data_IF_582257547362
#
_entry.id   IF_582257547362
#
_cell.length_a   1.000
_cell.length_b   1.000
_cell.length_c   1.000
_cell.angle_alpha   90.00
_cell.angle_beta   90.00
_cell.angle_gamma   90.00
#
_symmetry.space_group_name_H-M   'P 1'
#
loop_
_entity.id
_entity.type
_entity.pdbx_description
1 polymer ?
#
# COMPACT_ATOMS: atom_id res chain seq x y z
N UNK A 1 3.77 -8.14 -6.74
CA UNK A 1 3.88 -9.55 -6.17
C UNK A 1 4.04 -10.74 -7.34
N UNK A 2 4.03 -11.89 -7.20
CA UNK A 2 4.67 -13.10 -7.94
C UNK A 2 5.04 -12.92 -9.56
N UNK A 3 4.64 -11.72 -10.73
CA UNK A 3 4.93 -11.24 -11.79
C UNK A 3 6.57 -10.69 -11.54
N UNK A 4 7.02 -9.45 -10.10
CA UNK A 4 7.44 -8.62 -10.14
C UNK A 4 8.39 -9.87 -9.03
N UNK A 5 8.58 -10.53 -8.54
CA UNK A 5 9.52 -11.64 -7.43
C UNK A 5 10.12 -11.86 -8.58
N UNK A 6 9.32 -12.73 -9.60
CA UNK A 6 10.35 -13.86 -10.67
C UNK A 6 11.19 -12.72 -11.16
N UNK A 7 10.57 -11.40 -11.70
CA UNK A 7 11.91 -10.32 -12.59
C UNK A 7 12.90 -9.82 -11.82
N UNK A 8 12.60 -9.07 -10.77
CA UNK A 8 13.83 -8.50 -9.98
C UNK A 8 15.05 -9.15 -9.93
N UNK A 9 15.13 -10.37 -10.42
CA UNK A 9 16.80 -11.11 -10.53
C UNK A 9 17.36 -10.87 -11.71
N UNK A 10 16.35 -10.63 -12.49
CA UNK A 10 16.73 -10.19 -14.31
C UNK A 10 16.59 -9.01 -15.25
N UNK A 11 15.98 -7.87 -14.39
CA UNK A 11 15.78 -6.64 -14.66
C UNK A 11 17.36 -6.19 -14.74
N UNK A 12 17.88 -5.24 -15.42
CA UNK A 12 19.14 -4.60 -15.36
C UNK A 12 18.75 -3.22 -14.78
N UNK A 13 19.82 -2.26 -14.14
CA UNK A 13 19.70 -0.76 -13.68
C UNK A 13 18.88 -0.18 -14.76
N UNK A 14 19.49 -0.64 -16.63
CA UNK A 14 18.73 0.54 -17.38
C UNK A 14 17.90 -0.07 -17.59
N UNK A 15 17.37 -0.95 -17.26
CA UNK A 15 16.03 -1.28 -17.56
C UNK A 15 14.81 -0.89 -16.51
N UNK A 16 15.62 -1.01 -15.32
CA UNK A 16 14.85 -0.17 -14.17
C UNK A 16 14.63 1.41 -14.46
N UNK A 17 15.92 1.73 -14.53
CA UNK A 17 15.55 3.51 -15.04
C UNK A 17 14.38 4.18 -15.84
N UNK A 18 14.44 3.16 -17.17
CA UNK A 18 13.70 2.94 -18.25
C UNK A 18 11.81 2.59 -17.60
N UNK A 19 11.71 2.01 -16.94
CA UNK A 19 10.80 1.64 -15.97
C UNK A 19 10.05 3.07 -14.98
N UNK A 20 10.96 3.50 -14.31
CA UNK A 20 10.83 4.33 -13.11
C UNK A 20 10.58 5.36 -14.11
N UNK A 21 11.39 6.20 -15.39
CA UNK A 21 10.82 7.09 -15.87
C UNK A 21 9.33 7.01 -16.70
N UNK A 22 9.12 6.12 -17.36
CA UNK A 22 7.93 5.83 -18.04
C UNK A 22 6.77 6.05 -16.69
N UNK A 23 7.03 5.01 -15.85
CA UNK A 23 5.61 5.24 -14.23
C UNK A 23 5.59 6.82 -14.11
N UNK A 24 6.71 7.61 -14.88
CA UNK A 24 6.87 9.48 -13.72
C UNK A 24 7.38 9.31 -12.83
N UNK A 25 7.99 8.39 -11.88
CA UNK A 25 8.70 8.72 -10.94
C UNK A 25 7.99 8.37 -9.97
N UNK A 26 7.05 7.35 -9.60
CA UNK A 26 6.24 7.11 -8.49
C UNK A 26 7.21 6.93 -7.37
N UNK A 27 6.19 7.29 -6.10
CA UNK A 27 7.46 7.20 -4.88
C UNK A 27 6.90 6.30 -4.08
N UNK A 28 5.75 5.44 -4.05
CA UNK A 28 5.15 4.31 -3.89
C UNK A 28 4.48 3.28 -4.89
N UNK A 29 4.80 2.31 -4.38
CA UNK A 29 4.08 0.85 -5.32
C UNK A 29 2.69 1.36 -4.88
N UNK A 30 1.84 0.37 -6.07
CA UNK A 30 0.36 0.06 -5.62
C UNK A 30 -0.28 0.08 -4.39
N UNK A 31 0.07 -0.55 -3.64
CA UNK A 31 -0.40 -0.86 -1.93
C UNK A 31 0.15 0.37 -1.05
N UNK A 32 0.80 1.09 -1.72
CA UNK A 32 1.40 1.97 -0.59
C UNK A 32 2.84 2.33 -0.46
N UNK A 33 3.59 1.07 -0.44
CA UNK A 33 5.10 0.88 -0.18
C UNK A 33 5.86 2.01 -0.95
N UNK A 34 6.78 2.39 0.34
CA UNK A 34 7.80 3.39 -0.12
C UNK A 34 8.68 2.74 -1.28
N UNK A 35 9.44 3.24 -2.38
CA UNK A 35 9.77 2.75 -3.34
C UNK A 35 11.36 3.13 -2.84
N UNK A 36 12.20 2.41 -2.85
CA UNK A 36 13.77 3.32 -2.29
C UNK A 36 14.15 3.82 -3.33
N UNK A 37 14.95 5.03 -2.92
CA UNK A 37 15.55 5.85 -3.79
C UNK A 37 16.74 4.88 -4.33
N UNK A 38 16.99 5.64 -5.35
CA UNK A 38 18.60 5.06 -6.07
C UNK A 38 19.93 4.68 -4.40
N UNK A 39 19.83 5.18 -4.08
CA UNK A 39 20.83 4.98 -2.76
C UNK A 39 20.50 3.97 -2.27
N UNK A 40 19.15 3.27 -2.56
CA UNK A 40 18.47 2.01 -1.39
C UNK A 40 17.77 2.69 -0.09
N UNK A 41 17.99 4.26 -0.26
CA UNK A 41 17.49 4.93 1.42
C UNK A 41 15.75 4.67 1.21
N UNK A 42 15.31 3.38 1.78
CA UNK A 42 13.56 3.74 2.31
C UNK A 42 12.92 5.46 2.76
N UNK A 43 12.10 5.69 2.44
CA UNK A 43 11.29 7.23 3.42
C UNK A 43 10.61 5.97 4.20
N UNK A 44 10.72 7.18 5.29
CA UNK A 44 9.20 6.20 6.37
C UNK A 44 7.75 6.37 6.24
N UNK A 45 7.42 4.93 6.53
CA UNK A 45 5.81 5.35 5.80
C UNK A 45 5.24 5.64 7.47
N UNK A 46 4.45 6.52 7.46
CA UNK A 46 3.63 7.19 8.45
C UNK A 46 2.63 6.82 8.44
N UNK A 47 2.05 6.02 9.31
CA UNK A 47 1.16 5.44 9.69
C UNK A 47 0.54 5.06 11.03
N UNK A 48 -0.56 4.55 10.94
CA UNK A 48 -1.08 4.33 12.11
C UNK A 48 -2.35 2.75 11.90
N UNK A 49 -2.22 1.51 12.54
CA UNK A 49 -3.30 0.23 11.91
C UNK A 49 -4.60 1.08 12.20
N UNK A 50 -4.86 0.83 11.08
CA UNK A 50 -6.82 1.05 11.93
C UNK A 50 -7.25 0.43 12.86
N UNK A 51 -6.33 -1.14 13.93
CA UNK A 51 -7.17 -1.22 14.62
C UNK A 51 -7.15 -0.24 15.91
N UNK A 52 -6.08 0.47 15.94
CA UNK A 52 -5.43 1.15 17.04
C UNK A 52 -5.89 2.70 16.71
N UNK A 53 -6.58 2.73 15.62
CA UNK A 53 -6.83 4.44 15.23
C UNK A 53 -8.17 4.85 15.87
N UNK A 54 -8.38 6.02 16.72
CA UNK A 54 -9.53 6.78 17.22
C UNK A 54 -10.71 6.49 16.37
N UNK A 55 -11.82 5.63 16.95
CA UNK A 55 -12.96 5.76 16.48
C UNK A 55 -13.65 7.12 15.94
N UNK A 56 -14.40 7.15 14.70
CA UNK A 56 -15.28 8.40 14.56
C UNK A 56 -14.23 9.43 13.92
N UNK A 57 -13.16 9.03 13.69
CA UNK A 57 -12.12 10.10 13.33
C UNK A 57 -11.84 9.88 11.70
N UNK A 58 -11.46 10.73 10.68
CA UNK A 58 -11.52 10.80 9.15
C UNK A 58 -9.76 10.30 9.62
N UNK A 59 -9.43 9.16 8.54
CA UNK A 59 -8.55 8.84 8.37
C UNK A 59 -8.02 8.75 6.43
N UNK A 60 -6.82 8.61 6.17
CA UNK A 60 -6.57 8.50 4.79
C UNK A 60 -6.10 7.15 5.06
N UNK A 61 -6.55 6.30 4.27
CA UNK A 61 -5.27 4.97 4.22
C UNK A 61 -3.94 5.53 3.30
N UNK A 62 -3.06 4.88 3.52
CA UNK A 62 -1.54 5.37 3.09
C UNK A 62 -0.99 3.98 2.34
N UNK A 63 -1.17 2.89 3.00
CA UNK A 63 -0.71 1.27 3.01
C UNK A 63 -1.58 0.47 3.29
N UNK A 64 -2.01 -0.71 2.38
CA UNK A 64 -2.65 -1.92 2.38
C UNK A 64 -1.60 -2.76 2.37
N UNK A 65 -1.48 -4.03 3.36
CA UNK A 65 -0.90 -5.12 3.60
C UNK A 65 -1.24 -5.98 2.35
N UNK A 66 -0.30 -6.81 1.85
CA UNK A 66 -0.39 -7.60 0.43
C UNK A 66 -0.69 -8.95 0.86
N UNK A 67 -0.17 -9.27 2.24
CA UNK A 67 -0.26 -10.64 2.96
C UNK A 67 -1.37 -10.75 3.55
N UNK A 68 -1.97 -12.30 3.49
CA UNK A 68 -2.69 -12.87 2.47
C UNK A 68 -3.07 -12.34 1.47
N UNK A 69 -2.97 -12.71 0.19
CA UNK A 69 -3.53 -12.39 -0.90
C UNK A 69 -5.07 -12.50 -0.76
N UNK A 70 -5.59 -13.32 -0.12
CA UNK A 70 -7.18 -13.51 0.29
C UNK A 70 -7.42 -11.94 0.96
N UNK A 71 -6.55 -11.66 1.84
CA UNK A 71 -7.07 -10.66 2.70
C UNK A 71 -6.82 -9.41 1.47
N UNK A 72 -5.85 -9.23 1.08
CA UNK A 72 -6.13 -8.50 0.01
C UNK A 72 -7.04 -7.80 -0.57
N UNK A 73 -7.47 -9.28 -1.29
CA UNK A 73 -8.66 -9.23 -2.37
C UNK A 73 -10.08 -8.90 -1.87
N UNK A 74 -9.95 -9.10 -0.69
CA UNK A 74 -11.48 -8.77 0.18
C UNK A 74 -11.11 -7.06 0.10
N UNK A 75 -10.46 -6.52 0.86
CA UNK A 75 -9.70 -4.96 1.11
C UNK A 75 -10.46 -4.09 -0.31
N UNK A 76 -9.68 -4.72 -1.50
CA UNK A 76 -9.89 -4.10 -2.83
C UNK A 76 -11.27 -4.44 -3.08
N UNK A 77 -11.91 -5.53 -2.76
CA UNK A 77 -13.21 -5.82 -3.72
C UNK A 77 -13.85 -5.03 -2.31
N UNK A 78 -13.75 -4.32 -1.44
CA UNK A 78 -14.73 -3.53 -0.96
C UNK A 78 -14.24 -2.18 -1.43
N UNK A 79 -13.93 -1.58 -2.45
CA UNK A 79 -13.10 -0.36 -2.48
C UNK A 79 -12.10 0.64 -1.62
N UNK A 80 -11.23 -0.35 -1.15
CA UNK A 80 -10.28 0.28 0.01
C UNK A 80 -8.90 0.58 -1.09
N UNK A 81 -8.40 1.82 -0.57
CA UNK A 81 -7.04 1.56 -1.97
C UNK A 81 -6.37 2.60 -0.86
N UNK A 82 -5.46 2.89 -1.40
CA UNK A 82 -4.22 4.13 -0.63
C UNK A 82 -4.91 4.98 -1.22
N UNK A 83 -4.59 6.13 -0.57
CA UNK A 83 -5.47 7.75 -0.63
C UNK A 83 -6.67 7.32 -0.06
N UNK A 84 -7.55 6.47 -0.23
CA UNK A 84 -8.86 6.48 -0.31
C UNK A 84 -9.52 6.87 1.62
N UNK A 85 -10.38 8.44 1.36
CA UNK A 85 -10.86 8.54 3.17
C UNK A 85 -11.73 7.34 3.34
N UNK A 86 -11.41 7.41 4.82
CA UNK A 86 -12.47 6.43 5.40
C UNK A 86 -12.67 7.13 6.93
N UNK A 87 -13.52 6.69 7.85
CA UNK A 87 -13.78 6.79 8.95
C UNK A 87 -14.02 5.65 9.79
N UNK A 88 -13.34 5.19 10.81
CA UNK A 88 -13.30 3.85 11.42
C UNK A 88 -14.37 3.86 12.65
N UNK A 89 -15.43 3.26 12.18
CA UNK A 89 -17.21 3.61 12.88
C UNK A 89 -16.75 2.14 14.23
N UNK A 90 -16.51 1.09 13.76
CA UNK A 90 -16.09 -0.34 15.25
C UNK A 90 -15.23 -1.56 14.53
N UNK A 91 -14.54 -1.42 15.26
CA UNK A 91 -13.37 -2.56 15.46
C UNK A 91 -14.01 -3.52 16.17
N UNK A 92 -13.93 -4.67 15.08
CA UNK A 92 -14.59 -5.89 15.94
C UNK A 92 -13.03 -6.80 15.98
N UNK A 93 -12.84 -8.60 16.45
CA UNK A 93 -12.05 -9.55 16.42
C UNK A 93 -11.39 -9.63 15.10
N UNK A 94 -12.72 -9.83 13.97
CA UNK A 94 -12.63 -10.04 12.67
C UNK A 94 -13.22 -9.58 11.39
N UNK A 95 -13.17 -8.14 11.63
CA UNK A 95 -14.23 -7.38 10.96
C UNK A 95 -13.77 -5.70 11.48
N UNK A 96 -13.78 -5.02 10.49
CA UNK A 96 -13.56 -3.48 11.10
C UNK A 96 -15.25 -3.03 10.12
N UNK A 97 -15.76 -2.28 10.64
CA UNK A 97 -17.10 -1.00 10.16
C UNK A 97 -16.39 -0.11 9.54
N UNK A 98 -16.75 0.21 8.58
CA UNK A 98 -15.87 2.00 7.73
C UNK A 98 -17.18 2.22 7.51
N UNK A 99 -17.10 4.05 7.18
CA UNK A 99 -17.78 4.86 6.67
C UNK A 99 -16.67 5.48 5.93
N UNK A 100 -17.44 5.87 4.47
CA UNK A 100 -17.18 6.67 2.83
C UNK A 100 -17.49 7.72 3.51
#
# INVERSE_FOLDING_TARGET
HATADRQEHTVSDEEVDALEARLGYPQHDPHGDPIPSSSGALAELEGTALTEWPLGRPARIVHLEDEPAETLRQIVAAGLAPGKQIQVQRIGRQELVLWD
#
